data_IF_303480151341
#
_entry.id   IF_303480151341
#
_cell.length_a   1.000
_cell.length_b   1.000
_cell.length_c   1.000
_cell.angle_alpha   90.00
_cell.angle_beta   90.00
_cell.angle_gamma   90.00
#
_symmetry.space_group_name_H-M   'P 1'
#
loop_
_entity.id
_entity.type
_entity.pdbx_description
1 polymer ?
#
# COMPACT_ATOMS: atom_id res chain seq x y z
N UNK A 1 3.93 17.72 6.12
CA UNK A 1 2.42 17.48 4.85
C UNK A 1 2.99 16.72 3.44
N UNK A 2 2.24 15.55 3.52
CA UNK A 2 2.62 14.74 2.23
C UNK A 2 2.65 14.79 1.24
N UNK A 3 3.49 14.57 0.68
CA UNK A 3 3.38 14.93 -0.88
C UNK A 3 3.39 13.53 -1.58
N UNK A 4 3.10 13.35 -2.91
CA UNK A 4 2.87 12.41 -3.84
C UNK A 4 3.88 11.68 -4.01
N UNK A 5 3.71 10.45 -3.64
CA UNK A 5 4.43 9.44 -3.35
C UNK A 5 5.13 8.51 -4.74
N UNK A 6 5.82 8.16 -5.29
CA UNK A 6 6.61 7.16 -6.33
C UNK A 6 5.73 5.59 -6.10
N UNK A 7 4.81 5.54 -7.01
CA UNK A 7 4.53 4.10 -6.90
C UNK A 7 5.31 2.97 -6.12
N UNK A 8 6.32 2.60 -6.99
CA UNK A 8 7.86 2.07 -7.04
C UNK A 8 8.57 2.00 -5.58
N UNK A 9 8.31 3.08 -4.84
CA UNK A 9 8.75 3.23 -3.61
C UNK A 9 7.51 2.79 -2.64
N UNK A 10 6.32 2.68 -2.69
CA UNK A 10 5.66 2.38 -1.83
C UNK A 10 5.31 0.99 -2.02
N UNK A 11 5.19 0.59 -2.86
CA UNK A 11 5.25 -0.98 -3.47
C UNK A 11 6.76 -1.77 -2.65
N UNK A 12 7.94 -0.77 -2.69
CA UNK A 12 8.96 -1.35 -2.29
C UNK A 12 9.15 -1.18 -0.42
N UNK A 13 7.94 -0.07 -0.26
CA UNK A 13 7.87 -0.26 1.58
C UNK A 13 6.84 -1.24 1.95
N UNK A 14 5.99 -1.25 1.20
CA UNK A 14 5.28 -2.28 1.48
C UNK A 14 5.39 -3.86 1.73
N UNK A 15 6.55 -4.22 0.74
CA UNK A 15 7.06 -5.59 0.74
C UNK A 15 8.25 -5.42 2.19
N UNK A 16 8.88 -4.15 2.27
CA UNK A 16 9.56 -4.39 3.58
C UNK A 16 9.31 -4.78 4.99
N UNK A 17 8.00 -4.33 4.79
CA UNK A 17 6.85 -4.76 5.95
C UNK A 17 6.37 -5.98 6.02
N UNK A 18 6.70 -6.69 4.91
CA UNK A 18 6.05 -8.09 4.68
C UNK A 18 5.01 -8.36 4.20
N UNK A 19 4.07 -6.81 3.92
CA UNK A 19 3.11 -7.28 2.75
C UNK A 19 3.60 -7.61 1.36
N UNK A 20 2.55 -8.90 1.30
CA UNK A 20 2.02 -9.02 -0.26
C UNK A 20 1.10 -9.37 -0.83
N UNK A 21 1.46 -9.12 -2.32
CA UNK A 21 0.72 -8.79 -3.29
C UNK A 21 -0.51 -10.23 -3.35
N UNK A 22 -1.18 -9.90 -3.14
CA UNK A 22 -2.36 -11.34 -3.36
C UNK A 22 -3.29 -11.10 -4.76
N UNK A 23 -3.05 -10.28 -5.95
CA UNK A 23 -4.07 -10.21 -6.92
C UNK A 23 -3.68 -8.66 -7.86
N UNK A 24 -3.97 -8.36 -8.91
CA UNK A 24 -3.81 -7.11 -9.40
C UNK A 24 -5.35 -7.67 -10.03
N UNK A 25 -5.87 -6.23 -10.07
CA UNK A 25 -7.84 -6.17 -10.92
C UNK A 25 -7.78 -5.16 -11.61
N UNK A 26 -7.28 -4.98 -12.70
CA UNK A 26 -7.09 -3.28 -13.66
C UNK A 26 -5.52 -3.11 -12.76
N UNK A 27 -6.49 -1.57 -12.79
CA UNK A 27 -5.23 -0.61 -12.10
C UNK A 27 -4.61 -0.83 -10.68
N UNK A 28 -5.98 -1.60 -10.27
CA UNK A 28 -5.49 -1.59 -8.63
C UNK A 28 -4.90 -3.26 -8.56
N UNK A 29 -3.72 -3.04 -7.36
CA UNK A 29 -3.27 -4.37 -6.52
C UNK A 29 -3.62 -4.59 -5.41
N UNK A 30 -3.93 -5.78 -4.81
CA UNK A 30 -4.72 -6.11 -3.54
C UNK A 30 -3.33 -6.28 -2.96
N UNK A 31 -2.95 -5.90 -1.46
CA UNK A 31 -1.89 -6.47 -1.07
C UNK A 31 -2.57 -6.90 0.52
N UNK A 32 -1.81 -7.89 1.27
CA UNK A 32 -2.07 -8.90 2.73
C UNK A 32 -0.88 -8.56 3.34
N UNK A 33 -1.17 -7.81 4.77
CA UNK A 33 -0.06 -7.94 5.30
C UNK A 33 0.11 -9.16 6.10
N UNK A 34 1.44 -9.30 7.23
CA UNK A 34 1.41 -10.11 7.91
C UNK A 34 0.11 -10.74 9.18
N UNK A 35 -0.65 -9.55 9.49
CA UNK A 35 -1.22 -9.73 10.47
C UNK A 35 -3.20 -10.05 9.56
N UNK A 36 -3.30 -10.08 8.83
CA UNK A 36 -4.09 -10.43 7.95
C UNK A 36 -4.86 -9.13 7.30
N UNK A 37 -4.11 -7.80 7.32
CA UNK A 37 -5.28 -6.47 7.02
C UNK A 37 -4.78 -6.72 5.41
N UNK A 38 -6.01 -6.01 4.54
CA UNK A 38 -5.99 -6.14 3.50
C UNK A 38 -5.89 -4.70 2.90
N UNK A 39 -5.10 -4.13 2.18
CA UNK A 39 -5.25 -2.82 1.44
C UNK A 39 -5.44 -2.81 -0.12
N UNK A 40 -5.76 -2.04 -0.48
CA UNK A 40 -6.31 -1.97 -2.50
C UNK A 40 -4.99 -0.90 -2.74
N UNK A 41 -4.01 -1.08 -3.65
CA UNK A 41 -3.30 -0.08 -3.67
C UNK A 41 -3.53 0.14 -5.18
N UNK A 42 -3.70 1.64 -5.60
CA UNK A 42 -3.39 2.04 -7.08
C UNK A 42 -2.78 2.24 -7.52
N UNK A 43 -1.84 1.50 -8.28
CA UNK A 43 -0.26 0.97 -8.54
C UNK A 43 -0.36 0.89 -9.98
N UNK A 44 -1.47 1.53 -11.08
CA UNK A 44 -1.69 1.33 -12.43
C UNK A 44 -1.45 2.64 -12.65
N UNK A 45 -0.74 3.83 -12.00
CA UNK A 45 0.10 4.88 -11.97
C UNK A 45 1.06 5.38 -11.34
N UNK A 46 2.17 5.50 -11.95
CA UNK A 46 3.41 6.45 -11.74
C UNK A 46 3.58 6.73 -10.28
N UNK A 47 2.11 7.56 -9.44
CA UNK A 47 2.02 8.72 -8.54
C UNK A 47 1.30 8.10 -7.82
N UNK A 48 1.06 7.57 -6.47
CA UNK A 48 0.24 7.72 -5.72
C UNK A 48 -0.10 9.27 -4.92
N UNK A 49 -1.16 9.85 -4.92
CA UNK A 49 -1.89 10.70 -3.92
C UNK A 49 -1.58 10.70 -2.86
N UNK A 50 -1.14 11.91 -2.19
CA UNK A 50 -1.10 12.09 -0.65
C UNK A 50 -2.48 11.07 0.69
N UNK A 51 -3.58 11.36 -0.39
CA UNK A 51 -4.49 11.03 0.12
C UNK A 51 -4.80 9.36 0.62
N UNK A 52 -4.32 8.90 -0.42
CA UNK A 52 -4.27 7.61 -0.47
C UNK A 52 -2.60 6.80 0.71
N UNK A 53 -1.54 7.41 0.18
CA UNK A 53 -0.23 7.08 0.72
C UNK A 53 -0.81 7.21 2.65
N UNK A 54 -1.60 8.00 2.93
CA UNK A 54 -1.99 8.40 3.97
C UNK A 54 -3.19 7.06 4.75
N UNK A 55 -3.96 6.69 3.63
CA UNK A 55 -4.61 5.47 3.86
C UNK A 55 -4.10 4.61 4.14
N UNK A 56 -2.69 3.75 3.20
CA UNK A 56 -2.18 2.87 3.12
C UNK A 56 -1.17 2.93 4.65
N UNK A 57 -0.75 4.54 5.41
CA UNK A 57 -0.02 4.11 6.26
C UNK A 57 -0.56 4.21 7.41
N UNK A 58 -1.88 4.45 7.84
CA UNK A 58 -2.86 3.54 8.63
C UNK A 58 -2.97 2.37 8.50
N UNK A 59 -3.05 1.66 7.42
CA UNK A 59 -3.44 0.10 7.28
C UNK A 59 -2.26 -0.56 7.62
N UNK A 60 -0.99 0.08 7.58
CA UNK A 60 0.16 -0.35 7.70
C UNK A 60 0.76 -0.56 9.62
N UNK A 61 -0.37 0.75 10.22
CA UNK A 61 0.15 0.58 11.34
C UNK A 61 -1.14 -0.42 11.58
N UNK A 62 -2.49 -0.68 11.50
CA UNK A 62 -3.18 -1.17 12.05
C UNK A 62 -2.88 -2.70 11.97
N UNK A 63 -2.18 -3.48 10.69
CA UNK A 63 -1.82 -4.67 10.49
C UNK A 63 -0.85 -4.84 11.86
N UNK A 64 0.61 -3.52 11.88
CA UNK A 64 1.57 -3.61 13.05
C UNK A 64 0.64 -4.14 14.75
N UNK A 65 -0.44 -3.80 14.46
CA UNK A 65 -0.89 -3.52 16.28
C UNK A 65 -1.89 -4.85 16.33
N UNK A 66 -2.61 -5.49 15.29
CA UNK A 66 -3.06 -6.50 15.02
C UNK A 66 -2.82 -8.36 15.48
#
# INVERSE_FOLDING_TARGET
MVSEQPTRKVIKALRAAGWQARGTEGSHTRWVGPNGTTFSLPDGHRQISPGVYRKLLVAMKEDETK
#
